data_IF_495515856164
#
_entry.id   IF_495515856164
#
_cell.length_a   1.000
_cell.length_b   1.000
_cell.length_c   1.000
_cell.angle_alpha   90.00
_cell.angle_beta   90.00
_cell.angle_gamma   90.00
#
_symmetry.space_group_name_H-M   'P 1'
#
loop_
_entity.id
_entity.type
_entity.pdbx_description
1 polymer ?
#
# COMPACT_ATOMS: atom_id res chain seq x y z
N UNK A 1 -9.05 -0.87 -0.85
CA UNK A 1 -8.90 -1.73 -1.58
C UNK A 1 -7.87 -2.43 -2.57
N UNK A 2 -7.10 -3.66 -1.61
CA UNK A 2 -5.85 -3.92 -2.41
C UNK A 2 -6.28 -4.02 -3.89
N UNK A 3 -5.55 -4.47 -4.67
CA UNK A 3 -5.65 -4.72 -6.07
C UNK A 3 -6.18 -6.11 -6.30
N UNK A 4 -6.15 -6.74 -5.46
CA UNK A 4 -6.40 -8.27 -5.18
C UNK A 4 -8.29 -8.69 -4.36
N UNK A 5 -8.65 -7.34 -4.46
CA UNK A 5 -9.90 -7.26 -4.28
C UNK A 5 -10.96 -6.96 -5.28
N UNK A 6 -10.38 -7.06 -6.46
CA UNK A 6 -11.76 -6.57 -7.54
C UNK A 6 -11.87 -7.73 -7.91
N UNK A 7 -13.72 -7.75 -7.90
CA UNK A 7 -14.29 -8.90 -8.18
C UNK A 7 -13.87 -9.43 -9.65
N UNK A 8 -13.17 -8.49 -10.40
CA UNK A 8 -13.63 -9.00 -11.60
C UNK A 8 -12.12 -9.87 -11.91
N UNK A 9 -11.03 -9.94 -10.94
CA UNK A 9 -9.53 -10.66 -10.70
C UNK A 9 -9.69 -12.10 -11.42
N UNK A 10 -11.26 -12.90 -11.68
CA UNK A 10 -11.19 -14.15 -12.38
C UNK A 10 -10.56 -14.09 -13.66
N UNK A 11 -9.22 -14.33 -13.42
CA UNK A 11 -8.40 -15.16 -14.59
C UNK A 11 -9.49 -16.04 -15.57
N UNK A 12 -9.80 -15.50 -16.62
CA UNK A 12 -10.57 -16.37 -17.24
C UNK A 12 -9.13 -16.71 -18.34
N UNK A 13 -8.10 -18.15 -17.81
CA UNK A 13 -7.86 -18.52 -18.96
C UNK A 13 -8.50 -19.56 -19.63
N UNK A 14 -9.15 -18.77 -20.01
CA UNK A 14 -10.30 -19.64 -21.33
C UNK A 14 -9.34 -19.63 -22.73
N UNK A 15 -9.23 -20.60 -23.47
CA UNK A 15 -8.42 -20.86 -24.50
C UNK A 15 -8.92 -19.87 -25.59
N UNK A 16 -7.79 -19.56 -26.33
CA UNK A 16 -8.48 -18.54 -27.87
C UNK A 16 -9.23 -20.05 -28.51
N UNK A 17 -10.49 -19.49 -28.42
CA UNK A 17 -11.33 -20.34 -29.73
C UNK A 17 -12.29 -19.25 -30.24
N UNK A 18 -11.97 -18.73 -31.00
CA UNK A 18 -12.73 -18.27 -32.21
C UNK A 18 -13.16 -16.92 -31.94
N UNK A 19 -12.60 -15.96 -32.66
CA UNK A 19 -13.42 -14.83 -33.25
C UNK A 19 -14.78 -15.16 -33.40
N UNK A 20 -15.76 -14.46 -32.40
CA UNK A 20 -17.28 -14.74 -32.84
C UNK A 20 -17.08 -13.20 -33.34
N UNK A 21 -17.75 -12.59 -34.24
CA UNK A 21 -18.13 -11.39 -34.55
C UNK A 21 -19.18 -10.60 -34.09
N UNK A 22 -19.41 -9.87 -33.18
CA UNK A 22 -20.23 -9.00 -32.44
C UNK A 22 -20.21 -8.94 -30.88
N UNK A 23 -18.81 -8.97 -30.33
CA UNK A 23 -18.81 -8.25 -28.66
C UNK A 23 -19.05 -7.30 -28.80
N UNK A 24 -20.01 -6.80 -27.77
CA UNK A 24 -20.33 -4.67 -27.38
C UNK A 24 -19.24 -4.41 -27.28
N UNK A 25 -18.60 -3.62 -27.44
CA UNK A 25 -17.40 -2.63 -27.31
C UNK A 25 -17.87 -2.26 -25.79
N UNK A 26 -16.64 -2.46 -24.57
CA UNK A 26 -16.98 -2.30 -23.15
C UNK A 26 -16.45 -0.81 -22.89
N UNK A 27 -16.48 -0.32 -22.16
CA UNK A 27 -16.11 1.11 -22.33
C UNK A 27 -14.51 1.16 -22.08
N UNK A 28 -14.33 0.35 -20.85
CA UNK A 28 -12.27 0.04 -21.17
C UNK A 28 -11.87 0.05 -22.52
N UNK A 29 -12.35 -0.61 -23.17
CA UNK A 29 -12.01 -1.22 -24.68
C UNK A 29 -12.22 0.27 -25.40
N UNK A 30 -12.97 1.06 -25.17
CA UNK A 30 -13.15 2.48 -26.11
C UNK A 30 -11.69 3.57 -25.33
N UNK A 31 -11.41 3.20 -23.87
CA UNK A 31 -10.57 3.99 -23.39
C UNK A 31 -9.03 3.63 -24.07
N UNK A 32 -9.34 2.17 -23.82
CA UNK A 32 -7.95 1.81 -24.67
C UNK A 32 -7.05 1.97 -26.01
N UNK A 33 -8.74 2.45 -26.93
CA UNK A 33 -9.15 2.04 -28.45
C UNK A 33 -8.17 3.79 -28.45
N UNK A 34 -8.75 4.85 -27.57
CA UNK A 34 -7.98 5.95 -27.46
C UNK A 34 -6.68 6.28 -27.61
N UNK A 35 -6.64 5.59 -26.79
CA UNK A 35 -4.81 5.71 -25.89
C UNK A 35 -3.82 4.74 -26.34
N UNK A 36 -4.40 3.66 -27.67
CA UNK A 36 -3.60 3.23 -28.75
C UNK A 36 -2.81 3.46 -28.95
N UNK A 37 -2.61 4.57 -30.01
CA UNK A 37 -2.42 5.13 -30.88
C UNK A 37 -0.88 6.00 -30.12
N UNK A 38 -1.04 6.33 -28.60
CA UNK A 38 0.31 6.71 -28.07
C UNK A 38 -0.58 8.33 -27.56
N UNK A 39 0.48 8.84 -26.56
CA UNK A 39 -0.22 9.92 -25.79
C UNK A 39 -0.50 9.79 -25.02
N UNK A 40 -0.76 11.44 -23.99
CA UNK A 40 -0.64 11.51 -22.22
C UNK A 40 -1.64 12.48 -22.32
N UNK A 41 -3.04 12.45 -22.15
CA UNK A 41 -4.38 12.96 -22.12
C UNK A 41 -4.68 13.58 -20.43
N UNK A 42 -5.33 15.09 -20.30
CA UNK A 42 -5.83 15.15 -19.22
C UNK A 42 -7.05 14.17 -19.19
N UNK A 43 -7.81 14.18 -17.90
CA UNK A 43 -9.09 12.83 -17.90
C UNK A 43 -10.19 13.82 -18.75
N UNK A 44 -10.72 15.18 -18.79
CA UNK A 44 -11.82 15.87 -19.61
C UNK A 44 -11.74 15.87 -21.38
N UNK A 45 -9.82 15.86 -21.55
CA UNK A 45 -9.80 15.60 -22.71
C UNK A 45 -10.07 13.97 -23.33
N UNK A 46 -9.80 13.24 -21.88
CA UNK A 46 -9.67 11.25 -22.61
C UNK A 46 -11.26 11.29 -22.44
N UNK A 47 -11.73 11.73 -21.50
CA UNK A 47 -13.41 12.12 -21.67
C UNK A 47 -14.37 11.77 -23.04
N UNK A 48 -13.93 13.35 -23.63
CA UNK A 48 -14.61 14.06 -24.84
C UNK A 48 -14.14 12.65 -25.65
N UNK A 49 -12.72 12.23 -25.95
CA UNK A 49 -12.04 11.41 -26.92
C UNK A 49 -12.81 9.92 -26.73
N UNK A 50 -12.94 9.68 -25.83
CA UNK A 50 -13.66 8.28 -25.19
C UNK A 50 -15.14 8.24 -25.34
N UNK A 51 -15.77 9.27 -25.41
CA UNK A 51 -17.16 9.74 -25.79
C UNK A 51 -17.62 9.41 -27.49
N UNK A 52 -16.65 10.76 -27.88
CA UNK A 52 -17.09 10.36 -29.15
C UNK A 52 -16.64 9.08 -29.93
N UNK A 53 -15.84 8.50 -29.48
CA UNK A 53 -15.38 7.45 -30.08
C UNK A 53 -16.73 5.80 -29.51
N UNK A 54 -16.72 5.92 -28.33
CA UNK A 54 -17.95 5.75 -27.51
C UNK A 54 -19.39 5.63 -28.46
N UNK A 55 -19.29 7.16 -28.42
CA UNK A 55 -20.88 7.01 -29.43
C UNK A 55 -20.61 6.71 -31.23
N UNK A 56 -19.69 6.30 -31.84
CA UNK A 56 -19.30 5.80 -33.04
C UNK A 56 -19.40 4.42 -33.06
N UNK A 57 -19.30 3.96 -31.95
CA UNK A 57 -19.14 2.19 -31.90
C UNK A 57 -20.60 1.29 -31.21
N UNK A 58 -21.40 3.04 -31.00
CA UNK A 58 -22.83 1.85 -30.10
C UNK A 58 -23.75 2.14 -31.43
N UNK A 59 -23.88 1.68 -32.17
CA UNK A 59 -25.22 1.45 -32.66
C UNK A 59 -25.99 -0.04 -32.50
N UNK A 60 -26.36 0.30 -31.26
CA UNK A 60 -27.37 -0.95 -30.38
C UNK A 60 -29.10 -0.82 -31.02
N UNK A 61 -28.72 -1.69 -31.89
CA UNK A 61 -30.31 -1.81 -32.25
C UNK A 61 -30.86 -3.29 -31.34
N UNK A 62 -32.17 -2.78 -30.84
CA UNK A 62 -33.28 -3.43 -29.91
C UNK A 62 -33.33 -4.95 -30.89
N UNK A 63 -33.34 -5.83 -30.93
CA UNK A 63 -33.81 -7.22 -31.71
C UNK A 63 -35.34 -7.49 -31.75
N UNK A 64 -35.90 -6.88 -30.38
CA UNK A 64 -37.36 -6.93 -30.13
C UNK A 64 -38.24 -6.17 -30.34
N UNK A 65 -37.55 -4.30 -30.31
CA UNK A 65 -37.75 -3.46 -30.38
C UNK A 65 -37.81 -2.73 -31.88
N UNK A 66 -36.66 -2.95 -32.33
CA UNK A 66 -35.98 -2.15 -33.26
C UNK A 66 -35.48 -0.46 -33.56
N UNK A 67 -35.53 -0.02 -31.51
CA UNK A 67 -35.28 1.18 -31.41
C UNK A 67 -33.70 0.95 -31.23
N UNK A 68 -33.18 1.93 -31.12
CA UNK A 68 -31.81 2.70 -31.29
C UNK A 68 -31.48 2.74 -29.99
N UNK A 69 -31.34 1.78 -28.68
CA UNK A 69 -31.27 2.46 -27.12
C UNK A 69 -29.46 3.52 -27.27
N UNK A 70 -29.86 4.78 -27.58
CA UNK A 70 -27.94 4.75 -26.35
C UNK A 70 -27.45 4.64 -25.18
N UNK A 71 -26.94 3.90 -25.31
CA UNK A 71 -25.77 3.61 -24.09
C UNK A 71 -25.58 5.01 -23.80
N UNK A 72 -26.28 5.39 -21.81
CA UNK A 72 -26.24 6.71 -21.46
C UNK A 72 -24.58 6.54 -20.74
N UNK A 73 -23.95 7.57 -21.52
CA UNK A 73 -22.75 7.86 -20.88
C UNK A 73 -22.47 8.42 -19.51
N UNK A 74 -22.07 8.10 -18.64
CA UNK A 74 -22.00 8.57 -17.51
C UNK A 74 -20.34 8.90 -17.13
N UNK A 75 -20.03 10.12 -16.13
CA UNK A 75 -18.75 10.79 -16.43
C UNK A 75 -18.23 9.65 -14.88
N UNK A 76 -19.16 9.02 -14.20
CA UNK A 76 -18.95 8.12 -12.71
C UNK A 76 -18.55 6.50 -13.71
N UNK A 77 -19.02 6.49 -15.09
CA UNK A 77 -18.73 4.95 -15.15
C UNK A 77 -17.61 5.33 -15.91
N UNK A 78 -17.22 6.25 -16.62
CA UNK A 78 -15.81 6.77 -17.32
C UNK A 78 -14.71 6.41 -16.40
N UNK A 79 -14.85 7.06 -14.94
CA UNK A 79 -14.27 7.13 -14.06
C UNK A 79 -13.87 5.63 -13.36
N UNK A 80 -14.77 4.90 -12.90
CA UNK A 80 -14.53 3.52 -12.52
C UNK A 80 -13.68 2.42 -14.06
N UNK A 81 -14.11 2.97 -15.11
CA UNK A 81 -13.44 2.32 -15.70
C UNK A 81 -12.07 2.88 -16.50
N UNK A 82 -11.86 3.95 -16.35
CA UNK A 82 -10.50 4.23 -16.33
C UNK A 82 -9.42 3.67 -14.92
N UNK A 83 -10.21 3.83 -13.85
CA UNK A 83 -9.32 3.36 -12.35
C UNK A 83 -9.14 1.67 -12.76
N UNK A 84 -10.38 1.00 -12.99
CA UNK A 84 -10.09 -0.27 -13.56
C UNK A 84 -8.88 -0.57 -14.31
N UNK A 85 -8.49 0.12 -15.13
CA UNK A 85 -7.80 -0.11 -15.92
C UNK A 85 -6.57 0.28 -15.63
N UNK A 86 -6.19 0.80 -14.87
CA UNK A 86 -5.26 1.46 -13.61
C UNK A 86 -4.67 -0.07 -12.85
N UNK A 87 -6.00 -0.25 -12.40
CA UNK A 87 -5.76 -1.21 -11.12
C UNK A 87 -5.79 -2.42 -12.27
N UNK A 88 -6.09 -2.90 -13.31
CA UNK A 88 -4.96 -4.02 -14.11
C UNK A 88 -4.03 -3.59 -14.70
N UNK A 89 -3.18 -2.64 -14.78
CA UNK A 89 -1.88 -1.95 -14.87
C UNK A 89 -1.94 -1.82 -16.81
N UNK A 90 -3.37 -1.83 -17.21
CA UNK A 90 -3.03 -1.14 -18.53
C UNK A 90 -2.94 0.38 -18.98
N UNK A 91 -3.44 1.30 -18.35
CA UNK A 91 -3.12 2.58 -17.58
C UNK A 91 -2.15 2.90 -16.67
N UNK A 92 -1.80 4.55 -16.85
CA UNK A 92 -0.46 4.95 -16.25
C UNK A 92 -1.07 6.34 -15.93
N UNK A 93 -0.60 7.19 -14.60
CA UNK A 93 -1.08 8.40 -14.43
C UNK A 93 0.69 9.56 -14.39
N UNK A 94 0.96 10.89 -15.17
CA UNK A 94 2.12 10.78 -14.67
C UNK A 94 2.27 11.97 -13.28
N UNK A 95 1.22 11.78 -12.53
CA UNK A 95 1.42 12.19 -11.14
C UNK A 95 0.78 10.69 -9.96
N UNK A 96 1.57 10.56 -8.70
CA UNK A 96 0.33 9.89 -7.63
C UNK A 96 -0.26 11.10 -6.62
N UNK A 97 -0.78 12.18 -7.53
CA UNK A 97 -1.83 12.63 -6.69
C UNK A 97 -3.48 12.08 -6.78
N UNK A 98 -3.28 11.27 -7.98
CA UNK A 98 -4.79 11.08 -7.75
C UNK A 98 -5.08 9.78 -6.94
N UNK A 99 -3.74 9.10 -7.14
CA UNK A 99 -3.65 7.68 -6.00
C UNK A 99 -4.14 8.10 -4.87
N UNK A 100 -3.25 9.46 -4.07
CA UNK A 100 -3.11 9.57 -3.23
C UNK A 100 -4.35 10.56 -2.64
N UNK A 101 -5.26 11.03 -3.22
CA UNK A 101 -7.00 12.05 -3.25
C UNK A 101 -8.00 10.37 -2.97
N UNK A 102 -7.55 9.35 -3.62
CA UNK A 102 -8.98 7.76 -3.17
C UNK A 102 -8.25 7.69 -1.63
N UNK A 103 -7.00 7.54 -1.26
CA UNK A 103 -6.81 7.24 0.27
C UNK A 103 -7.38 8.48 1.51
N UNK A 104 -7.61 9.72 0.83
CA UNK A 104 -7.44 10.49 1.42
C UNK A 104 -9.20 10.61 1.81
N UNK A 105 -10.18 10.36 1.27
CA UNK A 105 -11.10 10.37 1.09
C UNK A 105 -11.63 9.72 2.22
N UNK A 106 -11.06 8.87 3.10
CA UNK A 106 -11.47 7.79 3.98
C UNK A 106 -12.10 8.36 4.97
N UNK A 107 -10.82 8.98 5.39
CA UNK A 107 -11.15 9.95 6.99
C UNK A 107 -11.32 11.30 7.04
N UNK A 108 -11.70 12.62 6.00
CA UNK A 108 -11.45 13.74 6.40
C UNK A 108 -12.86 13.92 6.70
N UNK A 109 -13.00 14.17 7.99
CA UNK A 109 -14.27 14.88 8.61
C UNK A 109 -13.77 16.49 8.01
N UNK A 110 -15.30 16.74 6.95
CA UNK A 110 -14.37 18.69 6.52
C UNK A 110 -14.74 19.26 7.78
N UNK A 111 -14.04 19.93 8.20
CA UNK A 111 -14.07 21.37 8.42
C UNK A 111 -14.97 22.33 8.08
N UNK A 112 -15.99 23.07 8.71
CA UNK A 112 -16.28 23.95 8.02
C UNK A 112 -15.72 24.70 7.29
N UNK A 113 -15.43 24.94 6.29
CA UNK A 113 -14.36 25.98 5.57
C UNK A 113 -15.23 27.39 5.74
N UNK A 114 -14.51 28.12 6.30
CA UNK A 114 -14.97 29.77 6.63
C UNK A 114 -14.96 30.37 5.21
N UNK A 115 -16.43 30.86 4.71
CA UNK A 115 -16.86 31.23 3.42
C UNK A 115 -15.60 32.47 3.00
N UNK A 116 -14.54 32.35 2.67
CA UNK A 116 -13.88 33.14 2.13
C UNK A 116 -13.93 33.88 0.60
N UNK A 117 -14.68 34.98 0.44
CA UNK A 117 -15.34 35.59 -1.12
C UNK A 117 -13.92 35.55 -1.56
N UNK A 118 -14.29 34.82 -3.08
CA UNK A 118 -12.94 35.02 -3.96
C UNK A 118 -14.02 34.64 -5.72
N UNK A 119 -13.66 35.22 -6.44
CA UNK A 119 -14.06 35.30 -8.12
C UNK A 119 -14.56 34.26 -8.41
N UNK A 120 -15.36 33.96 -8.81
CA UNK A 120 -16.12 32.79 -9.62
C UNK A 120 -15.44 33.01 -11.00
N UNK A 121 -14.43 32.09 -10.96
CA UNK A 121 -13.80 31.05 -12.61
C UNK A 121 -14.45 30.07 -12.63
N UNK A 122 -15.19 29.61 -13.02
CA UNK A 122 -15.77 28.45 -13.35
C UNK A 122 -14.63 27.51 -14.15
N UNK A 123 -13.93 26.88 -13.40
CA UNK A 123 -12.92 25.72 -14.12
C UNK A 123 -13.69 24.84 -13.58
N UNK A 124 -13.92 24.16 -14.25
CA UNK A 124 -14.72 22.40 -14.72
C UNK A 124 -13.50 22.13 -13.75
N UNK A 125 -13.83 21.17 -12.35
CA UNK A 125 -13.37 21.00 -11.61
C UNK A 125 -13.31 19.60 -11.65
N UNK A 126 -12.22 18.89 -12.38
CA UNK A 126 -11.68 17.84 -12.39
C UNK A 126 -11.39 17.26 -10.83
N UNK A 127 -12.39 16.08 -10.83
CA UNK A 127 -11.93 15.14 -9.23
C UNK A 127 -10.24 15.18 -9.09
N UNK A 128 -10.04 15.28 -7.58
CA UNK A 128 -8.91 15.49 -7.33
C UNK A 128 -7.93 13.67 -7.93
N UNK A 129 -9.12 12.56 -7.79
CA UNK A 129 -8.77 11.40 -8.34
C UNK A 129 -8.76 11.16 -9.78
N UNK A 130 -8.60 12.58 -10.65
CA UNK A 130 -8.39 12.41 -11.96
C UNK A 130 -7.52 13.42 -12.84
N UNK A 131 -7.20 14.21 -11.54
CA UNK A 131 -5.87 14.94 -11.97
C UNK A 131 -4.67 14.14 -12.93
N UNK A 132 -3.56 15.07 -13.61
CA UNK A 132 -2.36 14.40 -14.07
C UNK A 132 -2.77 14.20 -15.56
N UNK A 133 -1.71 13.59 -16.31
CA UNK A 133 -2.02 13.01 -17.40
C UNK A 133 -2.14 11.76 -17.62
N UNK A 134 -3.20 11.04 -18.37
CA UNK A 134 -3.42 9.70 -18.39
C UNK A 134 -2.58 9.03 -19.66
N UNK A 135 -1.73 8.04 -19.46
CA UNK A 135 -1.29 7.35 -21.02
C UNK A 135 -1.63 6.08 -20.98
N UNK A 136 -1.44 5.18 -21.58
CA UNK A 136 -1.62 3.84 -22.06
C UNK A 136 -0.02 3.10 -21.15
N UNK A 137 -0.03 2.50 -20.81
CA UNK A 137 1.39 0.99 -20.25
C UNK A 137 1.62 0.81 -22.03
N UNK A 138 2.80 0.55 -22.03
CA UNK A 138 3.45 0.39 -23.23
C UNK A 138 3.66 -1.37 -23.27
N UNK A 139 2.66 -1.78 -23.61
CA UNK A 139 2.79 -3.48 -24.02
C UNK A 139 3.52 -3.68 -24.91
N UNK A 140 4.55 -3.51 -24.48
CA UNK A 140 5.72 -4.17 -25.90
C UNK A 140 5.68 -5.81 -25.38
N UNK A 141 5.36 -6.87 -26.29
CA UNK A 141 5.34 -8.30 -26.37
C UNK A 141 5.10 -9.14 -25.09
N UNK A 142 4.37 -8.84 -24.02
CA UNK A 142 4.45 -9.69 -23.39
C UNK A 142 3.31 -10.88 -23.61
N UNK A 143 2.73 -10.69 -24.63
CA UNK A 143 2.03 -11.98 -25.20
C UNK A 143 3.41 -12.65 -25.50
N UNK A 144 4.38 -12.97 -25.66
CA UNK A 144 5.41 -13.91 -25.60
C UNK A 144 6.55 -14.07 -24.76
N UNK A 145 6.10 -13.08 -23.49
CA UNK A 145 6.91 -13.43 -22.62
C UNK A 145 6.63 -14.81 -21.93
N UNK A 146 7.86 -16.38 -21.78
CA UNK A 146 7.25 -17.20 -21.26
C UNK A 146 6.88 -17.09 -20.37
N UNK A 147 6.30 -18.84 -19.70
CA UNK A 147 5.90 -18.47 -17.92
C UNK A 147 7.12 -18.24 -17.10
N UNK A 148 8.50 -18.46 -18.08
CA UNK A 148 9.59 -18.41 -17.04
C UNK A 148 10.37 -17.50 -16.68
N UNK A 149 9.99 -15.88 -17.99
CA UNK A 149 10.24 -15.13 -17.78
C UNK A 149 9.81 -14.13 -16.76
N UNK A 150 8.38 -14.83 -17.01
CA UNK A 150 7.26 -13.97 -15.90
C UNK A 150 7.26 -14.10 -14.55
N UNK A 151 8.04 -15.56 -14.06
CA UNK A 151 8.27 -15.82 -13.02
C UNK A 151 9.97 -14.87 -12.63
N UNK A 152 10.54 -15.46 -13.72
CA UNK A 152 12.02 -14.40 -12.99
C UNK A 152 11.48 -13.10 -12.13
N UNK A 153 10.84 -12.58 -13.41
CA UNK A 153 10.84 -10.90 -13.36
C UNK A 153 9.72 -10.64 -11.99
N UNK A 154 9.14 -11.45 -11.39
CA UNK A 154 7.89 -11.91 -10.57
C UNK A 154 8.95 -12.01 -8.91
N UNK A 155 9.98 -13.14 -9.56
CA UNK A 155 10.85 -13.28 -8.28
C UNK A 155 11.93 -11.93 -8.05
N UNK A 156 12.27 -11.48 -9.11
CA UNK A 156 13.14 -9.82 -9.11
C UNK A 156 12.11 -8.85 -8.19
N UNK A 157 11.22 -8.66 -8.99
CA UNK A 157 10.44 -7.66 -8.26
C UNK A 157 9.87 -7.80 -6.75
N UNK A 158 9.86 -9.32 -6.16
CA UNK A 158 9.77 -9.81 -4.77
C UNK A 158 11.06 -9.31 -3.60
N UNK A 159 12.22 -9.49 -4.64
CA UNK A 159 13.82 -9.50 -3.93
C UNK A 159 13.74 -7.92 -4.19
N UNK A 160 13.36 -7.28 -4.85
CA UNK A 160 13.27 -5.34 -4.60
C UNK A 160 12.18 -5.11 -3.23
N UNK A 161 11.18 -5.47 -3.33
CA UNK A 161 10.64 -4.98 -2.29
C UNK A 161 10.65 -5.62 -0.97
N UNK A 162 11.13 -7.36 -0.66
CA UNK A 162 11.39 -7.53 0.49
C UNK A 162 12.50 -8.00 1.04
N UNK A 163 13.97 -7.94 0.11
CA UNK A 163 14.81 -8.63 0.23
C UNK A 163 15.10 -10.17 0.55
N UNK A 164 14.17 -10.85 1.31
CA UNK A 164 13.89 -11.81 1.77
C UNK A 164 12.78 -12.86 1.05
N UNK A 165 12.82 -13.64 0.18
CA UNK A 165 11.59 -14.45 -0.21
C UNK A 165 11.15 -15.60 0.47
N UNK A 166 10.29 -15.79 1.46
CA UNK A 166 9.84 -17.06 2.39
C UNK A 166 8.30 -17.24 2.09
N UNK A 167 7.59 -18.45 1.95
CA UNK A 167 6.74 -19.16 1.57
C UNK A 167 5.60 -18.42 2.68
N UNK A 168 5.48 -17.71 3.47
CA UNK A 168 4.37 -17.11 4.51
C UNK A 168 3.95 -16.47 3.87
N UNK A 169 5.24 -15.15 3.14
CA UNK A 169 5.22 -13.81 2.30
C UNK A 169 4.47 -13.99 0.90
N UNK A 170 4.67 -15.15 0.55
CA UNK A 170 4.24 -15.32 -0.70
C UNK A 170 2.89 -15.52 -0.77
N UNK A 171 1.95 -16.23 0.68
CA UNK A 171 0.80 -16.31 0.78
C UNK A 171 -0.17 -14.90 1.02
N UNK A 172 0.48 -13.70 1.43
CA UNK A 172 0.14 -12.87 1.28
C UNK A 172 -0.04 -11.85 0.05
N UNK A 173 0.63 -11.85 -0.67
CA UNK A 173 0.85 -11.16 -2.12
C UNK A 173 -0.49 -12.31 -3.09
N UNK A 174 -1.13 -13.17 -2.72
CA UNK A 174 -1.94 -13.64 -3.87
C UNK A 174 -1.59 -14.13 -4.79
N UNK A 175 -0.49 -14.90 -5.44
CA UNK A 175 0.24 -15.00 -6.42
C UNK A 175 -0.63 -16.26 -6.98
N UNK A 176 -1.12 -16.23 -8.43
CA UNK A 176 -1.62 -17.66 -8.83
C UNK A 176 -0.57 -18.71 -8.57
N UNK A 177 -0.61 -19.91 -8.37
CA UNK A 177 0.61 -20.86 -7.99
C UNK A 177 0.82 -21.01 -6.37
N UNK A 178 0.95 -19.87 -6.05
CA UNK A 178 1.83 -19.04 -4.62
C UNK A 178 3.02 -19.83 -4.86
N UNK A 179 3.64 -19.83 -3.59
CA UNK A 179 5.17 -20.59 -3.47
C UNK A 179 5.67 -21.83 -4.10
N UNK A 180 4.77 -22.82 -4.44
CA UNK A 180 4.63 -23.57 -5.19
C UNK A 180 5.59 -23.61 -6.48
N UNK A 181 4.64 -22.37 -7.86
CA UNK A 181 5.15 -22.02 -8.85
C UNK A 181 6.25 -21.35 -9.00
N UNK A 182 7.20 -20.40 -7.81
CA UNK A 182 7.69 -19.95 -7.76
C UNK A 182 9.05 -20.63 -7.56
N UNK A 183 9.19 -21.84 -6.68
CA UNK A 183 9.87 -22.47 -5.77
C UNK A 183 11.12 -23.38 -7.43
N UNK A 184 10.53 -23.63 -8.48
CA UNK A 184 11.77 -23.97 -9.56
C UNK A 184 12.38 -23.26 -10.06
N UNK A 185 12.07 -21.76 -10.17
CA UNK A 185 12.97 -20.85 -10.11
C UNK A 185 14.01 -20.02 -9.44
N UNK A 186 13.16 -20.22 -8.30
CA UNK A 186 14.02 -19.96 -6.80
C UNK A 186 15.57 -21.01 -7.03
N UNK A 187 14.59 -22.09 -6.96
CA UNK A 187 16.27 -23.21 -6.80
C UNK A 187 16.93 -23.17 -8.09
N UNK A 188 16.29 -23.03 -9.24
CA UNK A 188 17.67 -22.67 -10.21
C UNK A 188 18.25 -21.25 -10.26
N UNK A 189 18.10 -20.34 -9.41
CA UNK A 189 18.65 -19.58 -9.07
C UNK A 189 19.53 -19.22 -7.96
N UNK A 190 19.40 -20.31 -6.99
CA UNK A 190 20.19 -20.67 -5.94
C UNK A 190 21.42 -21.56 -6.52
N UNK A 191 20.92 -22.72 -7.49
CA UNK A 191 22.04 -23.82 -8.30
C UNK A 191 23.06 -22.96 -8.98
N UNK A 192 22.44 -21.58 -9.21
CA UNK A 192 23.55 -20.59 -10.07
C UNK A 192 24.05 -19.69 -9.50
N UNK A 193 24.52 -19.76 -7.94
CA UNK A 193 24.78 -19.14 -7.19
C UNK A 193 24.11 -17.37 -7.13
N UNK A 194 22.96 -17.67 -7.67
CA UNK A 194 22.44 -15.76 -7.50
C UNK A 194 21.64 -15.79 -6.32
N UNK A 195 21.02 -16.22 -6.08
CA UNK A 195 20.51 -16.69 -4.94
C UNK A 195 21.06 -17.28 -3.60
N UNK A 196 20.80 -17.01 -2.30
CA UNK A 196 21.14 -18.16 -1.16
C UNK A 196 20.12 -18.31 -0.83
N UNK A 197 20.35 -19.81 0.02
CA UNK A 197 18.70 -20.65 0.24
C UNK A 197 19.63 -20.84 2.07
N UNK A 198 18.63 -20.15 3.21
CA UNK A 198 19.15 -20.13 4.69
C UNK A 198 17.91 -19.69 5.37
N UNK A 199 17.56 -20.00 6.50
CA UNK A 199 17.48 -19.25 7.93
C UNK A 199 17.57 -18.03 8.37
N UNK A 200 17.09 -16.41 7.74
CA UNK A 200 17.22 -15.36 7.74
C UNK A 200 16.52 -15.11 8.71
N UNK A 201 14.77 -15.57 8.59
CA UNK A 201 13.97 -14.79 9.12
C UNK A 201 13.24 -15.69 10.39
N UNK A 202 13.05 -15.52 11.71
CA UNK A 202 12.46 -16.30 12.77
C UNK A 202 10.99 -16.51 12.17
N UNK A 203 10.52 -18.01 12.12
CA UNK A 203 9.21 -18.24 11.92
C UNK A 203 8.64 -18.56 10.80
N UNK A 204 9.31 -18.13 9.46
CA UNK A 204 9.22 -18.32 8.49
C UNK A 204 9.65 -19.71 7.77
N UNK A 205 9.90 -20.83 8.17
CA UNK A 205 10.56 -21.85 7.96
C UNK A 205 11.85 -21.87 6.97
N UNK A 206 12.39 -23.12 6.77
CA UNK A 206 13.61 -23.17 6.25
C UNK A 206 13.77 -22.73 4.20
N UNK A 207 12.59 -22.43 4.14
CA UNK A 207 12.74 -22.77 2.57
C UNK A 207 12.67 -20.90 1.74
N UNK A 208 13.90 -20.47 2.51
CA UNK A 208 14.29 -18.43 2.63
C UNK A 208 15.30 -18.69 0.86
N UNK A 209 15.28 -17.42 0.21
CA UNK A 209 15.89 -17.22 -0.40
C UNK A 209 16.02 -15.51 -0.62
N UNK A 210 17.29 -15.18 -0.57
CA UNK A 210 18.01 -13.92 -0.41
C UNK A 210 19.20 -13.76 -1.72
N UNK A 211 18.84 -12.45 -2.26
CA UNK A 211 20.43 -11.81 -2.54
C UNK A 211 21.81 -12.46 -1.90
N UNK A 212 22.94 -13.06 -2.01
CA UNK A 212 24.25 -12.58 -1.51
C UNK A 212 24.44 -11.00 -0.72
N UNK A 213 24.10 -9.90 -1.69
CA UNK A 213 24.35 -8.77 -1.08
C UNK A 213 23.35 -8.47 0.40
N UNK A 214 22.04 -9.19 -0.26
CA UNK A 214 20.72 -8.85 0.99
C UNK A 214 21.26 -9.36 2.55
N UNK A 215 22.12 -10.58 2.21
CA UNK A 215 22.62 -11.37 3.50
C UNK A 215 23.28 -10.58 4.05
N UNK A 216 24.48 -10.06 3.35
CA UNK A 216 25.56 -9.32 4.05
C UNK A 216 24.93 -7.79 4.13
N UNK A 217 24.33 -7.40 4.15
CA UNK A 217 23.55 -6.07 4.25
C UNK A 217 22.83 -6.63 6.06
N UNK A 218 21.98 -7.33 6.26
CA UNK A 218 21.26 -8.57 7.09
C UNK A 218 22.44 -8.49 8.24
N UNK A 219 23.61 -9.25 7.80
CA UNK A 219 24.47 -9.47 8.90
C UNK A 219 25.18 -8.02 9.30
N UNK A 220 25.42 -7.15 8.92
CA UNK A 220 25.91 -5.32 8.53
C UNK A 220 24.72 -5.45 9.86
N UNK A 221 23.93 -5.29 9.72
CA UNK A 221 22.10 -4.53 10.86
C UNK A 221 22.26 -5.26 11.61
N UNK A 222 22.83 -6.56 11.89
CA UNK A 222 23.22 -7.66 12.94
C UNK A 222 23.68 -7.21 13.97
N UNK A 223 25.11 -6.14 13.34
CA UNK A 223 26.05 -6.16 14.34
C UNK A 223 25.70 -4.85 15.05
N UNK A 224 25.38 -3.59 14.37
CA UNK A 224 24.76 -2.76 14.97
C UNK A 224 23.41 -2.10 14.83
N UNK A 225 22.31 -3.19 15.09
CA UNK A 225 21.26 -2.63 15.27
C UNK A 225 20.70 -1.43 15.92
N UNK A 226 20.10 -0.76 15.16
CA UNK A 226 19.47 0.69 14.84
C UNK A 226 17.57 0.29 14.78
N UNK A 227 17.59 1.33 16.10
CA UNK A 227 16.03 1.58 16.27
C UNK A 227 15.41 2.43 15.03
N UNK A 228 14.15 2.01 14.82
CA UNK A 228 13.23 2.49 13.47
C UNK A 228 11.79 2.67 13.88
N UNK A 229 11.25 3.72 13.30
CA UNK A 229 9.95 3.85 13.50
C UNK A 229 9.09 3.51 12.34
N UNK A 230 8.13 2.46 11.93
CA UNK A 230 7.53 2.66 10.78
C UNK A 230 5.95 2.82 10.98
N UNK A 231 5.23 3.05 10.05
CA UNK A 231 3.98 2.62 10.21
C UNK A 231 3.25 1.05 10.32
N UNK A 232 2.11 0.58 10.92
CA UNK A 232 1.96 -0.63 11.50
C UNK A 232 1.70 -1.13 10.29
N UNK A 233 0.84 -0.27 9.44
CA UNK A 233 0.64 -0.76 7.74
C UNK A 233 1.61 -0.99 6.93
N UNK A 234 2.69 -0.54 6.97
CA UNK A 234 4.00 -0.45 6.14
C UNK A 234 4.26 -1.85 5.40
N UNK A 235 4.72 -1.85 4.55
CA UNK A 235 5.04 -3.18 3.98
C UNK A 235 6.34 -4.05 4.39
N UNK A 236 7.01 -2.95 5.22
CA UNK A 236 8.35 -3.77 5.77
C UNK A 236 7.81 -3.99 7.09
N UNK A 237 6.76 -3.76 7.73
CA UNK A 237 6.58 -4.61 8.94
C UNK A 237 5.62 -5.68 8.62
N UNK A 238 6.75 -6.64 9.15
CA UNK A 238 5.94 -8.37 8.65
C UNK A 238 5.35 -8.59 9.87
N UNK A 239 5.24 -7.95 11.32
CA UNK A 239 4.08 -7.93 12.18
C UNK A 239 2.96 -8.05 12.46
N UNK A 240 1.87 -9.10 12.65
CA UNK A 240 0.46 -8.58 12.43
C UNK A 240 0.29 -9.18 11.10
N UNK A 241 1.30 -9.67 10.19
CA UNK A 241 0.72 -9.90 9.11
C UNK A 241 1.44 -11.04 8.11
N UNK A 242 2.79 -11.00 8.53
CA UNK A 242 3.69 -12.78 8.38
C UNK A 242 4.13 -12.89 9.82
N UNK A 243 4.38 -12.65 10.69
CA UNK A 243 4.85 -12.86 11.74
C UNK A 243 3.88 -12.72 13.01
N UNK A 244 3.51 -13.00 13.56
CA UNK A 244 2.43 -12.84 14.65
C UNK A 244 2.96 -12.20 16.10
N UNK A 245 1.91 -10.91 16.54
CA UNK A 245 2.38 -10.15 17.30
C UNK A 245 3.12 -10.77 18.99
N UNK A 246 4.23 -10.16 18.77
CA UNK A 246 4.99 -10.76 20.02
C UNK A 246 4.09 -10.56 21.30
N UNK A 247 4.50 -11.56 22.23
CA UNK A 247 3.78 -11.65 23.82
C UNK A 247 3.89 -10.76 24.57
N UNK A 248 5.24 -9.81 24.43
CA UNK A 248 5.88 -8.90 25.35
C UNK A 248 5.24 -7.91 24.92
N UNK A 249 4.13 -7.18 24.04
CA UNK A 249 3.27 -6.41 23.68
C UNK A 249 1.69 -6.61 23.55
N UNK A 250 1.85 -7.98 23.74
CA UNK A 250 0.15 -8.91 24.14
C UNK A 250 -0.42 -8.50 24.76
N UNK A 251 -1.55 -9.04 25.50
CA UNK A 251 -2.18 -8.99 26.56
C UNK A 251 -2.74 -8.03 27.23
N UNK A 252 -2.60 -6.83 26.59
CA UNK A 252 -3.47 -5.91 27.52
C UNK A 252 -4.67 -5.17 26.85
N UNK A 253 -5.39 -4.75 27.31
CA UNK A 253 -6.61 -3.83 27.03
C UNK A 253 -6.71 -3.54 25.00
N UNK A 254 -5.59 -3.18 24.70
CA UNK A 254 -5.32 -3.10 23.04
C UNK A 254 -4.45 -3.87 22.53
N UNK A 255 -5.21 -4.36 21.68
CA UNK A 255 -4.65 -5.40 20.99
C UNK A 255 -3.93 -5.01 19.44
N UNK A 256 -2.67 -4.83 19.24
CA UNK A 256 -1.51 -4.46 18.12
C UNK A 256 -2.79 -5.28 16.99
N UNK A 257 -2.50 -4.02 15.87
CA UNK A 257 -3.21 -4.20 14.98
C UNK A 257 -2.65 -3.36 13.90
N UNK A 258 -2.81 -4.27 12.54
CA UNK A 258 -2.32 -3.28 11.03
C UNK A 258 -3.03 -2.17 10.70
N UNK A 259 -3.44 -0.76 11.54
CA UNK A 259 -4.11 -0.02 11.22
C UNK A 259 -3.68 1.47 11.23
N UNK A 260 -4.30 1.94 9.74
CA UNK A 260 -3.37 3.24 9.57
C UNK A 260 -3.66 3.98 10.83
N UNK A 261 -2.40 4.93 11.01
CA UNK A 261 -2.11 5.86 12.00
C UNK A 261 -1.64 5.20 13.68
N UNK A 262 -1.19 4.01 13.90
CA UNK A 262 -0.70 3.20 14.52
C UNK A 262 0.84 3.10 13.42
N UNK A 263 1.74 3.06 15.18
CA UNK A 263 3.16 2.87 14.82
C UNK A 263 3.73 1.80 14.99
N UNK A 264 4.92 1.28 14.56
CA UNK A 264 5.63 0.08 15.48
C UNK A 264 7.25 0.64 15.48
N UNK A 265 8.15 0.38 16.54
CA UNK A 265 8.93 0.62 16.63
C UNK A 265 10.08 -0.53 16.69
N UNK A 266 10.82 -0.90 16.15
CA UNK A 266 11.92 -2.09 15.89
C UNK A 266 13.02 -2.12 15.78
N UNK A 267 13.93 -2.83 16.46
CA UNK A 267 15.57 -2.94 16.88
C UNK A 267 15.85 -3.72 16.42
N UNK A 268 16.83 -4.33 15.51
CA UNK A 268 17.55 -5.37 15.19
C UNK A 268 16.19 -6.64 14.98
N UNK A 269 15.38 -6.51 14.23
CA UNK A 269 14.45 -7.56 14.06
C UNK A 269 13.28 -7.78 14.92
N UNK A 270 13.22 -7.00 16.30
CA UNK A 270 12.31 -7.05 17.64
C UNK A 270 11.63 -5.83 17.40
N UNK A 271 10.57 -6.51 17.78
CA UNK A 271 9.36 -5.29 17.77
C UNK A 271 9.55 -4.61 19.54
N UNK A 272 10.07 -3.36 19.72
CA UNK A 272 9.86 -2.01 21.12
C UNK A 272 8.81 -1.93 21.66
N UNK A 273 8.27 -1.20 20.63
CA UNK A 273 7.11 -0.77 20.74
C UNK A 273 5.89 -1.17 19.66
N UNK A 274 4.84 -0.74 20.06
CA UNK A 274 3.37 -0.18 19.47
C UNK A 274 2.48 1.12 19.99
N UNK A 275 2.48 2.23 19.00
CA UNK A 275 2.29 3.62 19.56
C UNK A 275 0.67 3.99 18.58
N UNK A 276 -0.07 4.25 19.10
CA UNK A 276 -1.52 4.86 18.54
C UNK A 276 -1.70 6.09 19.01
N UNK A 277 -0.97 7.21 18.52
CA UNK A 277 -1.31 8.57 18.42
C UNK A 277 -2.55 8.70 18.61
N UNK A 278 -3.55 8.86 18.04
CA UNK A 278 -5.15 8.88 18.33
C UNK A 278 -5.99 8.19 19.25
N UNK A 279 -5.49 7.36 20.13
CA UNK A 279 -6.16 6.69 20.75
C UNK A 279 -5.27 6.90 22.05
N UNK A 280 -4.14 7.29 21.92
CA UNK A 280 -3.79 8.08 23.53
C UNK A 280 -2.87 6.82 23.99
N UNK A 281 -3.08 5.52 23.60
CA UNK A 281 -2.35 4.68 24.03
C UNK A 281 -1.19 4.10 23.61
N UNK A 282 -0.27 3.50 24.00
CA UNK A 282 1.23 2.88 24.19
C UNK A 282 1.37 1.42 24.58
N UNK A 283 1.98 0.85 23.64
CA UNK A 283 2.74 -0.64 24.23
C UNK A 283 4.02 -0.92 24.54
N UNK A 284 4.99 -1.03 24.96
CA UNK A 284 6.10 -1.20 25.02
C UNK A 284 6.09 -3.12 25.49
N UNK A 285 7.62 -2.96 24.44
CA UNK A 285 8.22 -4.79 25.00
C UNK A 285 7.99 -4.85 26.68
N UNK A 286 7.88 -5.56 27.50
CA UNK A 286 7.83 -6.14 29.22
C UNK A 286 9.42 -6.33 29.31
N UNK A 287 9.84 -6.99 28.15
CA UNK A 287 11.42 -7.07 28.90
C UNK A 287 12.05 -6.24 28.78
N UNK A 288 12.73 -6.28 29.99
CA UNK A 288 13.61 -5.10 30.58
C UNK A 288 14.57 -4.46 29.74
N UNK A 289 14.06 -4.24 28.78
CA UNK A 289 15.50 -4.11 27.27
C UNK A 289 16.08 -3.35 27.39
N UNK A 290 17.53 -2.75 27.74
CA UNK A 290 17.96 -1.77 27.94
C UNK A 290 17.97 -0.72 26.13
N UNK A 291 17.20 -0.98 25.19
CA UNK A 291 17.51 -0.35 23.76
C UNK A 291 15.60 -0.05 24.33
N UNK A 292 14.98 -0.11 25.31
CA UNK A 292 13.40 0.56 25.06
C UNK A 292 13.63 1.96 24.91
N UNK A 293 14.68 2.58 25.85
CA UNK A 293 14.98 3.79 25.81
C UNK A 293 15.19 4.04 24.48
N UNK A 294 16.40 3.74 23.51
CA UNK A 294 16.37 4.26 22.06
C UNK A 294 15.14 4.21 21.65
N UNK A 295 14.18 3.26 21.69
CA UNK A 295 12.93 3.09 20.76
C UNK A 295 12.03 4.11 20.81
N UNK A 296 11.99 4.69 22.55
CA UNK A 296 11.57 5.94 22.92
C UNK A 296 11.77 7.49 22.33
N UNK A 297 13.14 7.40 22.03
CA UNK A 297 13.76 8.53 21.43
C UNK A 297 13.70 8.35 19.87
N UNK A 298 13.55 7.51 18.95
CA UNK A 298 13.39 7.13 17.44
C UNK A 298 11.80 7.20 17.71
N UNK A 299 10.99 6.84 18.14
CA UNK A 299 9.07 7.12 18.47
C UNK A 299 9.01 8.98 18.63
N UNK A 300 10.00 9.66 19.60
CA UNK A 300 9.57 10.75 19.86
C UNK A 300 10.14 11.73 18.44
N UNK A 301 11.30 10.84 17.91
CA UNK A 301 11.90 12.05 16.84
C UNK A 301 10.73 11.80 15.58
N UNK A 302 10.48 10.60 15.25
CA UNK A 302 9.05 9.92 14.69
C UNK A 302 8.10 10.38 14.41
N UNK A 303 7.32 10.84 15.34
CA UNK A 303 6.61 11.59 15.81
C UNK A 303 6.22 13.20 15.68
N UNK A 304 7.77 13.66 16.10
CA UNK A 304 8.26 15.28 15.86
C UNK A 304 8.03 15.72 14.54
N UNK A 305 8.67 14.61 13.48
CA UNK A 305 8.99 14.77 12.19
C UNK A 305 7.28 14.80 11.37
N UNK A 306 6.54 14.05 11.77
CA UNK A 306 5.25 13.64 11.41
C UNK A 306 4.28 14.92 11.71
N UNK A 307 4.51 15.97 12.77
CA UNK A 307 4.14 17.03 13.22
C UNK A 307 4.39 18.14 12.56
N UNK A 308 5.67 18.37 12.16
CA UNK A 308 5.94 19.16 11.35
C UNK A 308 5.79 19.40 9.98
N UNK A 309 5.34 18.08 9.01
CA UNK A 309 5.18 18.40 7.85
C UNK A 309 3.47 17.81 7.36
N UNK A 310 3.10 18.27 8.93
CA UNK A 310 1.39 18.64 8.54
C UNK A 310 0.27 17.67 9.06
N UNK A 311 1.09 16.29 9.48
CA UNK A 311 0.31 14.89 9.16
C UNK A 311 -0.63 15.24 10.62
N UNK A 312 0.10 15.69 12.28
CA UNK A 312 -1.27 15.77 13.36
C UNK A 312 -0.58 17.47 13.44
N UNK A 313 -1.72 17.87 13.90
CA UNK A 313 -1.88 19.39 14.13
C UNK A 313 -2.24 19.55 15.96
N UNK A 314 -1.38 19.95 16.60
CA UNK A 314 -1.30 19.97 18.19
C UNK A 314 -0.59 19.00 18.83
N UNK A 315 0.45 18.48 18.61
CA UNK A 315 0.97 17.45 19.67
C UNK A 315 0.63 16.06 19.55
N UNK A 316 1.11 15.32 20.09
CA UNK A 316 0.60 13.80 20.36
C UNK A 316 0.49 13.40 21.74
N UNK A 317 0.06 12.71 22.62
CA UNK A 317 -0.32 12.44 23.71
C UNK A 317 -0.70 11.20 24.21
N UNK A 318 -0.25 10.38 24.78
CA UNK A 318 -0.09 9.52 25.37
C UNK A 318 -1.07 9.06 27.19
N UNK A 319 -2.05 8.28 27.61
CA UNK A 319 -2.79 8.18 28.78
C UNK A 319 -2.26 7.11 29.16
N UNK A 320 -1.52 5.94 28.80
CA UNK A 320 -1.21 4.82 29.41
C UNK A 320 -0.21 4.61 28.46
N UNK A 321 0.72 3.40 29.22
CA UNK A 321 1.72 2.60 28.69
C UNK A 321 1.51 1.06 29.44
N UNK A 322 1.11 -0.59 28.47
CA UNK A 322 0.65 -1.43 29.15
C UNK A 322 -0.19 -1.18 30.12
N UNK A 323 -1.31 -0.82 29.36
CA UNK A 323 -2.56 -0.78 30.80
C UNK A 323 -2.01 0.61 32.10
N UNK A 324 -0.78 0.88 32.00
CA UNK A 324 -0.36 1.26 33.12
C UNK A 324 -0.53 2.95 33.10
N UNK A 325 -1.88 3.85 33.48
CA UNK A 325 -1.43 4.99 34.16
C UNK A 325 0.09 5.99 33.77
N UNK A 326 0.28 6.83 32.67
CA UNK A 326 1.67 7.74 32.25
C UNK A 326 1.08 9.08 33.42
N UNK A 327 0.21 9.40 34.40
CA UNK A 327 0.10 10.18 35.08
C UNK A 327 1.07 9.70 36.49
N UNK A 328 1.54 8.52 36.50
CA UNK A 328 1.67 7.99 37.73
C UNK A 328 3.18 7.92 37.46
N UNK A 329 4.42 8.28 38.32
CA UNK A 329 5.95 8.24 37.94
C UNK A 329 5.83 6.81 38.19
N UNK A 330 6.39 5.98 37.06
CA UNK A 330 6.51 5.11 36.38
C UNK A 330 7.95 4.92 36.41
N UNK A 331 8.63 3.78 35.35
CA UNK A 331 9.48 3.56 34.93
C UNK A 331 9.03 4.28 33.24
N UNK A 332 7.88 3.50 32.74
CA UNK A 332 7.58 4.08 31.24
C UNK A 332 7.04 5.89 31.41
N UNK A 333 6.96 6.17 32.09
CA UNK A 333 6.85 8.07 32.52
C UNK A 333 8.61 8.49 32.51
N UNK A 334 8.94 8.13 32.80
CA UNK A 334 10.64 8.18 33.18
C UNK A 334 11.14 8.19 31.73
N UNK A 335 11.24 7.18 30.91
CA UNK A 335 11.42 6.86 29.81
C UNK A 335 10.87 7.83 28.60
N UNK A 336 9.62 7.95 28.65
CA UNK A 336 8.89 9.27 28.02
C UNK A 336 9.51 10.51 28.14
N UNK A 337 9.83 11.08 29.62
CA UNK A 337 10.06 11.78 30.09
C UNK A 337 11.55 12.47 29.27
N UNK A 338 12.63 11.19 29.01
CA UNK A 338 14.15 10.92 28.97
C UNK A 338 13.79 11.39 27.14
N UNK A 339 12.80 11.12 26.34
CA UNK A 339 12.69 11.22 25.03
C UNK A 339 11.77 12.81 24.77
N UNK A 340 11.50 13.37 25.26
CA UNK A 340 11.49 14.70 25.64
C UNK A 340 10.00 14.77 25.20
N UNK A 341 8.69 13.95 26.26
CA UNK A 341 7.80 13.83 26.43
C UNK A 341 7.55 14.80 27.35
N UNK A 342 6.62 15.53 27.83
CA UNK A 342 6.12 16.48 28.70
C UNK A 342 5.14 15.49 30.24
N UNK A 343 5.07 15.77 31.18
CA UNK A 343 4.13 15.34 32.05
C UNK A 343 2.36 16.51 32.01
N UNK A 344 1.49 15.77 31.65
CA UNK A 344 -0.13 16.63 31.23
C UNK A 344 -0.28 16.24 32.35
N UNK A 345 -1.55 16.81 32.67
CA UNK A 345 -3.14 16.06 33.34
C UNK A 345 -3.57 14.81 32.53
N UNK A 346 -3.45 14.94 31.76
CA UNK A 346 -3.73 13.73 30.35
C UNK A 346 -3.19 12.57 30.68
N UNK A 347 -1.94 12.68 30.85
CA UNK A 347 -0.24 11.62 30.88
C UNK A 347 0.57 12.40 29.93
N UNK A 348 1.55 11.63 29.39
CA UNK A 348 2.93 12.50 28.78
C UNK A 348 2.82 13.01 27.48
N UNK A 349 3.17 14.10 27.30
CA UNK A 349 2.72 14.45 25.67
C UNK A 349 3.85 15.50 25.03
N UNK A 350 4.07 14.88 23.81
CA UNK A 350 5.08 16.09 22.59
C UNK A 350 4.59 16.59 22.21
N UNK A 351 5.19 18.07 22.31
CA UNK A 351 5.19 19.25 21.17
C UNK A 351 6.18 19.14 20.34
N UNK A 352 5.45 19.59 19.10
CA UNK A 352 5.79 19.99 17.95
C UNK A 352 7.08 20.71 17.84
#
# INVERSE_FOLDING_TARGET
MHPADSLLLTVQDGEKNGEAPGEPVTLPDAVMAVLAPGGAYHANQLAGLTRAAWDASSECVDESTGEILPHPWSDSQFEEALWSLVWQGKVTNSSFDPLRSLGASSHAVKAPARASRRRVRVRVSVPANMTGLWSAVPHADMQEASAERVAIARVEALLDRYGVIAPPMIDKERLDGGFSGLYPVLRRMEEHGALMRGMFVSGCGAAQFASRQTVDALRACAAEPSAVVLDATDPANLYGSVIAWPRTIGGFSIRPARRSGASVVLRGGRLLAYAVPRSHHLLLAQDADPALQQACNELAYALQRNLRDGGIRGGVTFCDANDEPLTVRGEWSRMLHVAGFVPVPQGMRLYC
#
